data_IF_542459375227
#
_entry.id   IF_542459375227
#
_cell.length_a   1.000
_cell.length_b   1.000
_cell.length_c   1.000
_cell.angle_alpha   90.00
_cell.angle_beta   90.00
_cell.angle_gamma   90.00
#
_symmetry.space_group_name_H-M   'P 1'
#
loop_
_entity.id
_entity.type
_entity.pdbx_description
1 polymer ?
#
# COMPACT_ATOMS: atom_id res chain seq x y z
N UNK A 1 27.00 15.20 -60.26
CA UNK A 1 25.63 14.80 -59.80
C UNK A 1 26.24 13.52 -59.08
N UNK A 2 26.51 12.62 -59.55
CA UNK A 2 26.83 11.07 -58.74
C UNK A 2 27.44 11.27 -57.21
N UNK A 3 28.65 12.48 -57.69
CA UNK A 3 29.53 12.17 -56.33
C UNK A 3 28.84 12.64 -55.13
N UNK A 4 28.13 13.71 -54.74
CA UNK A 4 27.39 14.43 -54.11
C UNK A 4 26.25 13.62 -53.00
N UNK A 5 25.35 12.99 -54.03
CA UNK A 5 24.48 11.96 -53.61
C UNK A 5 25.11 10.77 -52.67
N UNK A 6 26.84 10.91 -53.00
CA UNK A 6 27.44 9.38 -52.17
C UNK A 6 27.44 10.32 -50.66
N UNK A 7 28.43 11.17 -50.70
CA UNK A 7 28.60 12.06 -49.74
C UNK A 7 26.99 12.36 -48.65
N UNK A 8 26.20 12.87 -49.69
CA UNK A 8 25.03 12.54 -48.73
C UNK A 8 24.53 11.65 -47.93
N UNK A 9 24.49 10.81 -48.70
CA UNK A 9 24.21 8.87 -48.35
C UNK A 9 25.06 8.70 -46.77
N UNK A 10 26.59 8.95 -47.11
CA UNK A 10 27.27 8.55 -46.13
C UNK A 10 26.71 9.57 -44.85
N UNK A 11 27.03 10.49 -44.78
CA UNK A 11 26.55 11.64 -43.73
C UNK A 11 25.68 11.17 -42.87
N UNK A 12 24.33 10.62 -43.61
CA UNK A 12 22.66 10.45 -43.44
C UNK A 12 23.08 8.93 -42.57
N UNK A 13 23.64 8.30 -42.80
CA UNK A 13 24.39 7.16 -42.55
C UNK A 13 25.38 6.99 -41.13
N UNK A 14 26.42 8.27 -41.08
CA UNK A 14 26.82 8.45 -40.07
C UNK A 14 25.62 8.95 -39.01
N UNK A 15 25.14 10.05 -39.25
CA UNK A 15 24.12 10.38 -38.42
C UNK A 15 23.35 9.03 -37.78
N UNK A 16 22.70 8.39 -38.47
CA UNK A 16 21.98 7.55 -37.61
C UNK A 16 22.85 6.47 -37.00
N UNK A 17 24.60 5.82 -37.27
CA UNK A 17 25.05 5.12 -36.53
C UNK A 17 24.95 5.67 -35.40
N UNK A 18 25.82 7.16 -35.26
CA UNK A 18 26.12 8.41 -33.91
C UNK A 18 24.72 8.01 -33.17
N UNK A 19 23.79 8.24 -33.63
CA UNK A 19 22.19 8.38 -33.07
C UNK A 19 22.55 6.76 -32.19
N UNK A 20 22.54 5.66 -33.38
CA UNK A 20 22.27 4.55 -32.26
C UNK A 20 23.01 4.12 -31.39
N UNK A 21 24.45 4.89 -31.39
CA UNK A 21 25.28 4.09 -30.35
C UNK A 21 24.98 5.40 -28.81
N UNK A 22 24.25 6.02 -29.74
CA UNK A 22 23.79 7.14 -28.26
C UNK A 22 22.61 6.34 -27.94
N UNK A 23 21.66 6.21 -28.17
CA UNK A 23 20.11 5.47 -28.02
C UNK A 23 21.14 3.79 -27.13
N UNK A 24 21.99 3.75 -27.86
CA UNK A 24 22.31 2.32 -26.78
C UNK A 24 23.00 2.39 -25.31
N UNK A 25 23.63 3.47 -25.06
CA UNK A 25 24.36 4.17 -23.90
C UNK A 25 22.94 4.59 -22.88
N UNK A 26 22.51 5.24 -23.77
CA UNK A 26 21.13 5.52 -22.72
C UNK A 26 20.48 4.86 -22.39
N UNK A 27 19.88 3.18 -23.05
CA UNK A 27 19.02 2.40 -22.66
C UNK A 27 19.82 1.51 -21.60
N UNK A 28 21.55 1.24 -22.00
CA UNK A 28 22.21 0.54 -20.98
C UNK A 28 22.22 1.58 -19.84
N UNK A 29 22.58 2.89 -19.79
CA UNK A 29 22.38 3.22 -18.21
C UNK A 29 21.16 3.08 -17.57
N UNK A 30 19.47 3.25 -18.51
CA UNK A 30 18.28 3.06 -17.81
C UNK A 30 18.33 1.91 -17.51
N UNK A 31 19.22 0.58 -17.93
CA UNK A 31 18.87 -0.52 -17.35
C UNK A 31 19.68 -0.94 -15.77
N UNK A 32 20.98 -0.14 -16.12
CA UNK A 32 21.71 0.14 -15.05
C UNK A 32 21.08 0.71 -13.58
N UNK A 33 20.26 2.16 -13.93
CA UNK A 33 19.72 2.67 -13.12
C UNK A 33 18.41 1.96 -12.38
N UNK A 34 17.59 1.23 -13.33
CA UNK A 34 16.79 0.14 -13.08
C UNK A 34 17.16 -0.64 -12.21
N UNK A 35 18.23 -1.56 -11.91
CA UNK A 35 18.48 -2.82 -11.36
C UNK A 35 19.13 -2.33 -10.21
N UNK A 36 19.52 -0.99 -10.18
CA UNK A 36 20.52 0.11 -9.04
C UNK A 36 18.70 0.03 -7.94
N UNK A 37 17.50 0.48 -8.49
CA UNK A 37 16.65 0.45 -7.58
C UNK A 37 15.68 -0.86 -7.31
N UNK A 38 16.18 -1.71 -7.75
CA UNK A 38 15.61 -3.58 -7.73
C UNK A 38 16.68 -3.69 -6.29
N UNK A 39 17.93 -3.39 -6.29
CA UNK A 39 19.26 -3.87 -5.12
C UNK A 39 18.54 -3.23 -3.78
N UNK A 40 18.37 -1.66 -4.18
CA UNK A 40 17.65 -1.15 -2.67
C UNK A 40 16.60 -1.85 -2.30
N UNK A 41 15.65 -2.10 -2.72
CA UNK A 41 14.58 -2.49 -2.28
C UNK A 41 14.73 -3.91 -1.83
N UNK A 42 15.79 -4.84 -2.50
CA UNK A 42 16.02 -5.86 -1.73
C UNK A 42 16.97 -5.82 -0.42
N UNK A 43 17.36 -4.57 -0.36
CA UNK A 43 17.98 -4.57 0.95
C UNK A 43 17.00 -3.67 1.84
N UNK A 44 15.75 -2.75 1.40
CA UNK A 44 15.17 -2.72 2.43
C UNK A 44 14.64 -3.92 3.28
N UNK A 45 13.98 -4.98 2.05
CA UNK A 45 12.96 -6.11 2.43
C UNK A 45 14.18 -6.68 3.56
N UNK A 46 14.95 -6.60 3.30
CA UNK A 46 16.52 -7.69 4.15
C UNK A 46 16.32 -6.91 5.20
N UNK A 47 16.32 -5.96 5.50
CA UNK A 47 16.43 -4.44 6.82
C UNK A 47 15.19 -4.67 7.71
N UNK A 48 13.87 -4.98 6.39
CA UNK A 48 12.67 -4.69 7.61
C UNK A 48 12.60 -6.08 7.94
N UNK A 49 13.02 -7.16 7.29
CA UNK A 49 13.28 -8.83 8.08
C UNK A 49 14.01 -8.96 9.03
N UNK A 50 15.07 -8.20 9.30
CA UNK A 50 15.93 -8.33 11.02
C UNK A 50 14.93 -7.33 11.53
N UNK A 51 14.13 -5.96 11.20
CA UNK A 51 13.23 -5.11 12.42
C UNK A 51 12.47 -5.87 12.60
N UNK A 52 11.41 -7.29 12.28
CA UNK A 52 10.53 -7.50 12.47
C UNK A 52 11.22 -8.70 13.47
N UNK A 53 12.42 -9.41 12.96
CA UNK A 53 13.15 -10.28 14.42
C UNK A 53 13.32 -9.76 15.33
N UNK A 54 13.42 -7.81 15.62
CA UNK A 54 14.32 -7.28 16.66
C UNK A 54 12.86 -7.22 17.19
N UNK A 55 12.14 -6.62 16.97
CA UNK A 55 10.94 -6.64 17.26
C UNK A 55 10.32 -7.95 18.19
N UNK A 56 10.11 -8.73 17.65
CA UNK A 56 10.07 -10.11 18.27
C UNK A 56 10.92 -10.69 19.42
N UNK A 57 11.79 -10.14 19.32
CA UNK A 57 13.03 -10.40 20.56
C UNK A 57 13.12 -8.95 21.81
N UNK A 58 12.35 -8.07 21.58
CA UNK A 58 11.83 -6.50 21.86
C UNK A 58 12.64 -6.22 23.10
N UNK A 59 14.18 -5.79 22.43
CA UNK A 59 15.11 -5.61 23.31
C UNK A 59 14.80 -3.87 24.32
N UNK A 60 14.12 -3.31 23.29
CA UNK A 60 13.35 -2.01 24.42
C UNK A 60 12.96 -2.28 25.38
N UNK A 61 12.02 -3.60 25.65
CA UNK A 61 11.26 -3.80 26.63
C UNK A 61 12.12 -4.01 28.25
N UNK A 62 13.16 -4.89 27.96
CA UNK A 62 14.34 -5.11 28.72
C UNK A 62 15.16 -3.68 29.26
N UNK A 63 15.28 -3.00 28.69
CA UNK A 63 15.98 -1.27 28.89
C UNK A 63 15.17 -0.15 29.91
N UNK A 64 13.81 -0.31 29.35
CA UNK A 64 12.59 0.40 30.18
C UNK A 64 11.85 0.13 30.66
N UNK A 65 12.02 -0.19 31.88
CA UNK A 65 10.88 -0.66 33.00
C UNK A 65 9.65 -0.19 33.19
N UNK A 66 9.48 0.94 32.97
CA UNK A 66 8.06 1.53 32.45
C UNK A 66 7.49 1.93 31.59
N UNK A 67 7.52 1.34 30.37
CA UNK A 67 6.95 1.44 28.97
C UNK A 67 5.70 0.70 29.89
N UNK A 68 4.12 2.09 29.73
CA UNK A 68 2.86 1.35 29.30
C UNK A 68 2.81 0.62 28.34
N UNK A 69 1.83 -0.69 28.12
CA UNK A 69 1.38 -1.25 27.48
C UNK A 69 1.28 -0.66 25.82
N UNK A 70 1.96 -0.73 24.82
CA UNK A 70 2.57 0.00 23.76
C UNK A 70 1.49 -0.67 22.93
N UNK A 71 0.81 0.56 21.96
CA UNK A 71 -0.30 0.37 21.41
C UNK A 71 0.13 -0.33 19.85
N UNK A 72 -0.86 -0.96 19.38
CA UNK A 72 -0.85 -2.00 18.01
C UNK A 72 -1.06 -0.66 16.86
N UNK A 73 0.51 0.34 16.15
CA UNK A 73 -0.45 0.73 14.90
C UNK A 73 -0.56 0.14 13.89
N UNK A 74 -1.99 0.27 13.88
CA UNK A 74 -2.45 -0.64 12.25
C UNK A 74 -1.80 -0.22 11.36
N UNK A 75 -1.76 1.39 11.06
CA UNK A 75 -1.64 2.00 9.83
C UNK A 75 0.05 1.60 9.33
N UNK A 76 0.72 1.99 10.50
CA UNK A 76 2.25 1.74 9.80
C UNK A 76 2.59 0.51 9.62
N UNK A 77 2.03 -0.88 10.03
CA UNK A 77 2.33 -2.00 9.83
C UNK A 77 1.54 -2.24 8.19
N UNK A 78 0.47 -2.08 8.30
CA UNK A 78 -0.05 -2.07 7.11
C UNK A 78 0.94 -1.23 6.11
N UNK A 79 0.77 0.09 6.25
CA UNK A 79 2.00 0.58 5.00
C UNK A 79 3.14 -0.40 4.82
N UNK A 80 3.60 -0.85 5.55
CA UNK A 80 5.21 -1.22 5.64
C UNK A 80 4.73 -2.39 4.43
N UNK A 81 3.91 -3.22 5.37
CA UNK A 81 3.51 -4.32 4.41
C UNK A 81 3.25 -4.57 2.71
N UNK A 82 2.47 -3.26 2.67
CA UNK A 82 1.99 -3.51 1.55
C UNK A 82 2.80 -2.57 0.54
N UNK A 83 3.77 -1.80 0.87
CA UNK A 83 4.40 -0.83 0.37
C UNK A 83 5.69 -2.30 -0.45
N UNK A 84 5.87 -3.48 0.58
CA UNK A 84 6.88 -4.51 0.28
C UNK A 84 6.51 -5.18 -0.85
N UNK A 85 4.70 -5.49 -0.77
CA UNK A 85 4.54 -6.15 -1.40
C UNK A 85 3.94 -5.75 -2.98
N UNK A 86 3.73 -4.08 -3.00
CA UNK A 86 3.29 -3.19 -4.38
C UNK A 86 5.57 -3.50 -5.31
N UNK A 87 5.79 -3.22 -3.88
CA UNK A 87 7.62 -3.39 -5.09
C UNK A 87 8.01 -4.57 -5.24
N UNK A 88 7.93 -5.63 -4.41
CA UNK A 88 8.16 -7.16 -4.62
C UNK A 88 7.63 -7.24 -6.13
N UNK A 89 6.63 -7.47 -6.48
CA UNK A 89 5.42 -7.12 -7.44
C UNK A 89 6.23 -7.06 -8.87
N UNK A 90 6.28 -5.51 -8.57
CA UNK A 90 6.99 -4.28 -9.63
C UNK A 90 8.45 -5.10 -10.15
N UNK A 91 9.49 -5.80 -8.99
CA UNK A 91 10.76 -6.07 -9.11
C UNK A 91 10.70 -7.47 -9.84
N UNK A 92 9.73 -8.23 -9.50
CA UNK A 92 9.75 -9.14 -10.04
C UNK A 92 9.51 -9.66 -11.49
N UNK A 93 8.57 -8.58 -12.34
CA UNK A 93 8.83 -8.61 -13.65
C UNK A 93 10.41 -8.15 -14.39
N UNK A 94 11.13 -7.94 -13.58
CA UNK A 94 12.54 -7.35 -13.79
C UNK A 94 13.64 -8.62 -13.78
N UNK A 95 13.78 -9.27 -12.34
CA UNK A 95 14.56 -9.96 -11.93
C UNK A 95 13.56 -10.70 -10.88
N UNK A 96 13.19 -12.13 -11.58
CA UNK A 96 12.51 -13.37 -11.04
C UNK A 96 12.93 -14.32 -9.58
N UNK A 97 13.94 -13.75 -9.61
CA UNK A 97 14.72 -14.43 -8.22
C UNK A 97 13.88 -13.76 -6.74
N UNK A 98 13.54 -12.61 -6.42
CA UNK A 98 13.60 -11.87 -5.47
C UNK A 98 12.07 -12.05 -5.34
N UNK A 99 11.43 -12.72 -5.63
CA UNK A 99 9.82 -13.74 -5.09
C UNK A 99 10.30 -14.80 -4.38
N UNK A 100 11.05 -15.69 -4.37
CA UNK A 100 11.19 -16.43 -3.17
C UNK A 100 11.83 -16.33 -1.91
N UNK A 101 12.39 -14.94 -2.07
CA UNK A 101 12.89 -14.80 -0.94
C UNK A 101 12.20 -13.57 -0.66
N UNK A 102 10.66 -12.86 -1.14
CA UNK A 102 9.77 -12.23 -0.53
C UNK A 102 8.61 -12.94 -0.15
N UNK A 103 8.49 -13.96 -0.75
CA UNK A 103 7.62 -15.66 0.05
C UNK A 103 7.67 -15.85 1.36
N UNK A 104 9.30 -16.04 1.31
CA UNK A 104 9.55 -16.39 3.24
C UNK A 104 9.59 -14.69 3.57
N UNK A 105 9.67 -13.67 3.28
CA UNK A 105 9.13 -12.99 4.24
C UNK A 105 7.97 -12.71 4.73
N UNK A 106 7.23 -12.34 3.80
CA UNK A 106 6.01 -12.21 3.72
C UNK A 106 5.05 -13.82 4.98
N UNK A 107 5.83 -15.12 4.61
CA UNK A 107 5.63 -16.25 5.95
C UNK A 107 6.27 -15.84 7.13
N UNK A 108 7.42 -15.03 7.21
CA UNK A 108 8.19 -14.77 8.37
C UNK A 108 6.97 -13.32 9.46
N UNK A 109 6.77 -12.62 8.25
CA UNK A 109 6.01 -11.31 8.64
C UNK A 109 4.36 -12.08 8.96
N UNK A 110 3.76 -13.00 8.77
CA UNK A 110 2.52 -13.19 9.10
C UNK A 110 3.20 -14.16 10.42
N UNK A 111 3.93 -14.53 10.49
CA UNK A 111 4.20 -15.48 12.18
C UNK A 111 4.26 -14.72 13.22
N UNK A 112 4.87 -13.51 12.78
CA UNK A 112 5.36 -12.53 14.35
C UNK A 112 4.53 -11.85 14.19
N UNK A 113 3.37 -11.30 12.96
CA UNK A 113 2.22 -10.50 13.80
C UNK A 113 1.38 -10.94 14.02
N UNK A 114 1.04 -12.64 14.14
CA UNK A 114 0.44 -13.31 14.86
C UNK A 114 0.71 -13.38 15.97
N UNK A 115 1.77 -13.54 16.19
CA UNK A 115 2.55 -14.13 17.87
C UNK A 115 2.14 -12.51 18.46
N UNK A 116 2.69 -11.49 17.52
CA UNK A 116 2.62 -9.67 18.35
C UNK A 116 1.00 -9.73 18.62
N UNK A 117 -0.23 -10.57 17.66
CA UNK A 117 -1.04 -9.54 18.42
C UNK A 117 -2.07 -10.24 19.05
N UNK A 118 -1.26 -11.79 19.71
CA UNK A 118 -1.87 -12.33 20.87
C UNK A 118 -1.62 -12.47 22.07
N UNK A 119 -0.06 -12.05 21.94
CA UNK A 119 0.40 -11.85 23.23
C UNK A 119 1.26 -10.91 23.83
N UNK A 120 1.35 -9.65 22.44
CA UNK A 120 2.38 -8.70 22.86
C UNK A 120 0.88 -7.49 23.26
N UNK A 121 0.50 -7.35 22.28
CA UNK A 121 -0.06 -5.77 21.50
C UNK A 121 -1.92 -6.14 22.32
N UNK A 122 -1.85 -5.06 22.91
CA UNK A 122 -3.42 -4.71 23.68
C UNK A 122 -4.07 -3.94 22.49
N UNK A 123 -5.05 -4.46 22.06
CA UNK A 123 -6.17 -3.28 21.26
C UNK A 123 -7.04 -2.55 21.37
N UNK A 124 -6.67 -1.53 21.97
CA UNK A 124 -7.23 -0.18 22.23
C UNK A 124 -8.81 -0.05 21.61
N UNK A 125 -8.79 -0.06 20.62
CA UNK A 125 -9.38 0.19 19.30
C UNK A 125 -9.61 -1.13 18.81
N UNK A 126 -11.00 -0.83 18.21
CA UNK A 126 -11.53 -1.98 17.60
C UNK A 126 -12.03 -1.01 16.36
N UNK A 127 -11.46 -1.49 14.88
CA UNK A 127 -11.28 -0.88 13.36
C UNK A 127 -12.63 -1.71 12.79
N UNK A 128 -13.20 -2.55 13.02
CA UNK A 128 -14.51 -3.55 12.37
C UNK A 128 -13.64 -3.92 11.24
N UNK A 129 -12.31 -3.82 10.90
CA UNK A 129 -11.87 -4.26 9.21
C UNK A 129 -12.16 -2.61 8.56
N UNK A 130 -12.77 -1.77 8.68
CA UNK A 130 -13.01 -0.54 8.07
C UNK A 130 -11.71 -0.41 7.13
N UNK A 131 -10.71 -0.45 7.46
CA UNK A 131 -9.07 -1.03 6.60
C UNK A 131 -9.15 -1.66 5.32
N UNK A 132 -9.82 -2.72 5.42
CA UNK A 132 -9.80 -3.51 4.58
C UNK A 132 -10.36 -3.47 3.03
N UNK A 133 -11.12 -2.64 2.86
CA UNK A 133 -11.34 -2.28 1.40
C UNK A 133 -10.16 -1.25 0.85
N UNK A 134 -9.92 -0.60 1.75
CA UNK A 134 -8.34 0.41 1.08
C UNK A 134 -7.59 -0.86 0.81
N UNK A 135 -6.67 -1.64 1.40
CA UNK A 135 -6.15 -2.33 1.52
C UNK A 135 -6.51 -3.67 0.03
N UNK A 136 -7.26 -3.76 0.16
CA UNK A 136 -7.91 -4.43 -1.16
C UNK A 136 -7.63 -3.80 -2.40
N UNK A 137 -7.88 -2.09 -2.16
CA UNK A 137 -7.76 -1.13 -3.68
C UNK A 137 -6.18 -1.56 -4.15
N UNK A 138 -5.65 -1.26 -3.15
CA UNK A 138 -3.92 -1.20 -3.02
C UNK A 138 -3.00 -2.45 -3.62
N UNK A 139 -4.56 -3.42 -3.04
CA UNK A 139 -3.37 -4.90 -3.83
C UNK A 139 -3.68 -4.59 -5.44
N UNK A 140 -4.96 -4.55 -5.73
CA UNK A 140 -5.26 -4.69 -6.95
C UNK A 140 -4.68 -3.53 -8.21
N UNK A 141 -4.54 -2.32 -7.28
CA UNK A 141 -3.43 -1.26 -8.06
C UNK A 141 -2.38 -1.85 -8.46
N UNK A 142 -1.86 -2.33 -7.34
CA UNK A 142 -0.66 -3.01 -7.49
C UNK A 142 -0.60 -4.43 -9.06
N UNK A 143 -1.72 -5.09 -8.68
CA UNK A 143 -1.52 -6.03 -9.94
C UNK A 143 -1.66 -5.52 -10.99
N UNK A 144 -2.61 -4.41 -11.11
CA UNK A 144 -2.69 -3.76 -12.70
C UNK A 144 -1.21 -3.27 -13.01
N UNK A 145 -0.86 -2.41 -12.01
CA UNK A 145 0.71 -1.95 -12.47
C UNK A 145 2.09 -3.18 -12.45
N UNK A 146 1.67 -4.39 -11.92
CA UNK A 146 2.43 -5.50 -12.56
C UNK A 146 2.13 -5.99 -14.03
N UNK A 147 0.78 -6.11 -14.05
CA UNK A 147 0.41 -6.60 -15.60
C UNK A 147 0.89 -5.47 -16.84
N UNK A 148 0.74 -3.76 -16.33
CA UNK A 148 1.62 -2.70 -17.19
C UNK A 148 2.66 -2.91 -17.68
N UNK A 149 3.49 -3.15 -16.20
CA UNK A 149 5.31 -3.41 -15.99
C UNK A 149 5.45 -5.03 -17.38
N UNK A 150 4.89 -5.84 -17.03
CA UNK A 150 4.86 -6.48 -18.12
C UNK A 150 4.91 -6.63 -19.24
N UNK A 151 3.47 -6.23 -19.83
CA UNK A 151 3.19 -5.17 -21.19
C UNK A 151 4.67 -4.51 -21.89
N UNK A 152 4.93 -3.60 -20.61
CA UNK A 152 6.33 -2.91 -21.05
C UNK A 152 7.29 -3.90 -21.23
N UNK A 153 8.23 -4.35 -20.60
CA UNK A 153 9.06 -5.47 -20.94
C UNK A 153 9.00 -6.07 -22.16
N UNK A 154 7.83 -6.81 -22.29
CA UNK A 154 7.37 -7.72 -23.67
C UNK A 154 7.51 -6.47 -24.88
N UNK A 155 7.32 -5.54 -24.64
CA UNK A 155 6.73 -5.22 -25.69
C UNK A 155 8.17 -4.39 -26.29
N UNK A 156 9.27 -4.22 -25.44
CA UNK A 156 10.72 -3.87 -25.93
C UNK A 156 11.68 -5.06 -26.09
N UNK A 157 10.83 -6.96 -26.15
CA UNK A 157 11.51 -7.58 -26.66
C UNK A 157 10.69 -8.06 -27.99
N UNK A 158 10.09 -7.29 -28.48
CA UNK A 158 9.51 -7.12 -29.76
C UNK A 158 8.32 -8.29 -30.53
N UNK A 159 8.03 -9.32 -28.90
CA UNK A 159 6.74 -10.40 -28.94
C UNK A 159 5.29 -9.57 -29.11
N UNK A 160 5.17 -9.50 -30.12
CA UNK A 160 3.77 -8.85 -30.57
C UNK A 160 2.87 -10.10 -30.27
N UNK A 161 3.01 -10.90 -30.17
CA UNK A 161 1.89 -11.96 -30.39
C UNK A 161 1.61 -12.17 -29.01
N UNK A 162 2.43 -12.01 -28.17
CA UNK A 162 2.19 -12.39 -26.43
C UNK A 162 1.77 -11.02 -25.96
N UNK A 163 1.88 -10.00 -26.50
CA UNK A 163 1.33 -8.80 -26.05
C UNK A 163 -0.28 -8.42 -26.45
N UNK A 164 -0.39 -8.84 -27.48
CA UNK A 164 -2.06 -9.13 -27.83
C UNK A 164 -2.73 -9.96 -26.66
N UNK A 165 -2.40 -11.41 -26.47
CA UNK A 165 -2.83 -12.31 -25.94
C UNK A 165 -2.91 -11.61 -23.85
N UNK A 166 -2.05 -10.53 -23.79
CA UNK A 166 -1.68 -9.96 -22.42
C UNK A 166 -2.47 -8.64 -21.98
N UNK A 167 -3.61 -8.22 -23.12
CA UNK A 167 -4.14 -6.90 -23.28
C UNK A 167 -5.58 -7.13 -22.58
N UNK A 168 -6.13 -8.52 -22.59
CA UNK A 168 -7.52 -8.63 -22.08
C UNK A 168 -7.14 -8.57 -20.47
N UNK A 169 -6.37 -8.96 -20.17
CA UNK A 169 -5.73 -9.36 -18.58
C UNK A 169 -5.49 -8.05 -17.83
N UNK A 170 -5.49 -6.84 -18.28
CA UNK A 170 -5.37 -5.48 -17.46
C UNK A 170 -7.28 -5.43 -17.44
N UNK A 171 -7.96 -5.62 -18.90
CA UNK A 171 -9.46 -4.76 -18.75
C UNK A 171 -10.00 -6.13 -17.65
N UNK A 172 -9.79 -7.42 -17.98
CA UNK A 172 -10.31 -7.80 -16.68
C UNK A 172 -10.40 -7.99 -15.34
N UNK A 173 -9.01 -7.51 -14.48
CA UNK A 173 -8.57 -6.98 -13.62
C UNK A 173 -8.69 -5.03 -13.29
N UNK A 174 -9.38 -4.61 -14.35
CA UNK A 174 -9.76 -3.27 -13.93
C UNK A 174 -11.58 -3.47 -13.56
N UNK A 175 -12.33 -4.16 -13.94
CA UNK A 175 -13.41 -4.36 -14.03
C UNK A 175 -13.85 -4.54 -12.40
N UNK A 176 -13.00 -5.61 -11.54
CA UNK A 176 -13.46 -6.12 -10.01
C UNK A 176 -12.73 -4.58 -9.07
N UNK A 177 -12.01 -3.76 -9.68
CA UNK A 177 -11.09 -2.57 -8.68
C UNK A 177 -12.19 -1.56 -9.13
N UNK A 178 -13.66 -0.91 -10.22
CA UNK A 178 -13.94 -0.45 -10.62
C UNK A 178 -15.38 -0.67 -9.96
N UNK A 179 -15.73 -2.14 -9.65
CA UNK A 179 -17.10 -2.09 -8.63
C UNK A 179 -17.02 -2.45 -7.42
N UNK A 180 -15.25 -3.02 -7.25
CA UNK A 180 -14.88 -2.47 -5.50
C UNK A 180 -14.85 -1.00 -5.64
N UNK A 181 -14.40 -0.31 -5.92
CA UNK A 181 -14.23 1.19 -6.15
C UNK A 181 -15.73 1.62 -5.70
N UNK A 182 -16.50 1.50 -6.42
CA UNK A 182 -18.18 2.06 -6.92
C UNK A 182 -18.80 1.09 -5.39
N UNK A 183 -18.90 -0.11 -5.42
CA UNK A 183 -19.08 -0.68 -3.45
C UNK A 183 -18.88 0.50 -2.56
N UNK A 184 -17.61 -0.02 -2.55
CA UNK A 184 -17.08 1.02 -1.64
C UNK A 184 -17.53 2.73 -1.03
N UNK A 185 -17.74 3.29 -2.36
CA UNK A 185 -18.49 4.85 -2.62
C UNK A 185 -19.63 4.52 -1.96
N UNK A 186 -20.39 3.80 -2.57
CA UNK A 186 -21.77 3.55 -2.18
C UNK A 186 -22.46 3.28 -0.26
N UNK A 187 -21.12 2.48 0.13
CA UNK A 187 -20.95 2.14 1.96
C UNK A 187 -20.58 3.45 2.22
N UNK A 188 -19.62 4.20 1.82
CA UNK A 188 -19.47 5.50 2.94
C UNK A 188 -20.28 6.45 3.06
N UNK A 189 -20.52 6.39 1.63
CA UNK A 189 -21.80 8.05 1.50
C UNK A 189 -22.93 7.98 2.32
N UNK A 190 -23.61 6.68 3.00
CA UNK A 190 -25.01 7.06 3.85
C UNK A 190 -24.35 6.96 5.14
N UNK A 191 -23.32 6.34 5.64
CA UNK A 191 -22.50 6.82 6.81
C UNK A 191 -22.12 7.94 6.79
N UNK A 192 -21.61 8.75 6.32
CA UNK A 192 -21.44 10.01 6.25
C UNK A 192 -22.44 11.20 6.51
N UNK A 193 -23.42 10.23 5.56
CA UNK A 193 -24.51 11.31 5.95
C UNK A 193 -25.82 11.08 7.40
N UNK A 194 -25.63 9.31 7.95
CA UNK A 194 -26.23 9.71 8.77
C UNK A 194 -25.57 10.56 10.13
N UNK A 195 -24.26 10.39 10.22
CA UNK A 195 -23.28 11.34 10.87
C UNK A 195 -23.33 12.46 11.12
N UNK A 196 -23.50 12.66 9.63
CA UNK A 196 -23.92 14.32 9.74
C UNK A 196 -25.29 14.91 10.55
N UNK A 197 -26.19 14.13 9.73
CA UNK A 197 -27.33 14.04 10.11
C UNK A 197 -27.60 14.20 12.12
N UNK A 198 -27.26 13.15 12.27
CA UNK A 198 -27.17 12.81 13.94
C UNK A 198 -26.67 14.03 14.67
N UNK A 199 -25.30 14.58 13.82
CA UNK A 199 -24.48 16.15 14.35
C UNK A 199 -25.41 17.29 14.63
N UNK A 200 -26.62 17.48 13.07
CA UNK A 200 -27.21 18.33 13.05
C UNK A 200 -28.40 17.93 13.82
N UNK A 201 -29.25 16.55 14.55
CA UNK A 201 -30.00 16.52 15.70
C UNK A 201 -29.19 16.85 16.94
N UNK A 202 -28.34 17.05 17.08
CA UNK A 202 -27.64 17.04 18.34
C UNK A 202 -27.26 18.40 18.70
N UNK A 203 -27.43 19.74 17.99
CA UNK A 203 -27.16 21.11 17.66
C UNK A 203 -28.31 21.80 18.29
N UNK A 204 -29.85 21.26 17.48
CA UNK A 204 -30.96 21.69 17.91
C UNK A 204 -31.26 20.86 19.31
N UNK A 205 -31.68 22.01 20.12
CA UNK A 205 -32.14 21.46 21.72
C UNK A 205 -33.17 21.27 21.07
N UNK A 206 -33.60 19.35 21.30
CA UNK A 206 -35.12 18.90 21.78
C UNK A 206 -35.32 19.75 22.83
N UNK A 207 -36.80 20.27 22.36
CA UNK A 207 -37.61 20.54 23.24
C UNK A 207 -38.62 19.22 23.53
N UNK A 208 -38.31 18.52 24.14
CA UNK A 208 -38.31 16.98 25.24
C UNK A 208 -39.09 17.41 26.22
N UNK A 209 -41.01 17.60 25.62
CA UNK A 209 -41.43 18.01 27.22
C UNK A 209 -41.43 16.64 27.75
N UNK A 210 -41.19 16.33 28.89
CA UNK A 210 -40.83 15.01 29.44
C UNK A 210 -40.15 14.08 28.88
N UNK A 211 -38.84 14.34 29.38
CA UNK A 211 -37.74 12.83 29.59
C UNK A 211 -37.99 11.92 29.84
N UNK A 212 -38.02 10.76 29.04
CA UNK A 212 -38.12 9.59 29.25
C UNK A 212 -36.70 9.13 30.63
N UNK A 213 -36.86 7.80 31.35
CA UNK A 213 -35.90 8.34 32.66
C UNK A 213 -34.86 7.02 32.00
N UNK A 214 -35.11 6.59 30.94
CA UNK A 214 -34.28 5.88 29.99
C UNK A 214 -33.20 6.92 29.19
N UNK A 215 -33.75 7.89 28.69
CA UNK A 215 -33.00 9.49 28.06
C UNK A 215 -31.55 9.62 29.39
N UNK A 216 -32.58 10.13 30.10
CA UNK A 216 -31.63 10.79 31.15
C UNK A 216 -30.26 9.84 32.13
N UNK A 217 -30.62 8.62 31.41
CA UNK A 217 -29.69 7.42 32.26
C UNK A 217 -28.83 7.11 31.03
N UNK A 218 -28.65 7.34 29.42
CA UNK A 218 -27.71 6.79 28.88
C UNK A 218 -27.03 8.04 28.83
N UNK A 219 -27.49 9.56 28.53
CA UNK A 219 -27.28 10.79 28.89
C UNK A 219 -26.10 10.83 29.90
N UNK A 220 -26.44 10.69 30.93
CA UNK A 220 -25.23 10.34 32.07
C UNK A 220 -24.56 9.43 32.20
N UNK A 221 -24.26 8.25 31.13
CA UNK A 221 -23.51 6.98 31.00
C UNK A 221 -22.54 7.58 30.05
N UNK A 222 -23.47 8.15 29.13
CA UNK A 222 -22.02 8.74 28.08
C UNK A 222 -21.43 10.07 28.59
N UNK A 223 -21.95 10.72 29.14
CA UNK A 223 -20.82 11.79 30.03
C UNK A 223 -19.89 11.54 31.01
N UNK A 224 -20.49 10.60 31.83
CA UNK A 224 -19.49 9.63 32.60
C UNK A 224 -17.99 9.02 31.24
N UNK A 225 -18.27 8.21 30.35
CA UNK A 225 -17.45 7.54 29.29
C UNK A 225 -16.49 8.79 28.41
N UNK A 226 -17.16 10.01 27.63
CA UNK A 226 -16.66 11.21 27.22
C UNK A 226 -15.90 12.11 28.14
N UNK A 227 -15.94 12.16 29.56
CA UNK A 227 -15.82 13.08 30.17
C UNK A 227 -14.14 13.14 30.33
N UNK A 228 -13.29 14.25 30.10
CA UNK A 228 -12.05 14.49 30.00
C UNK A 228 -11.40 13.37 31.06
N UNK A 229 -9.93 12.55 30.82
CA UNK A 229 -9.66 11.93 32.12
C UNK A 229 -8.51 12.80 32.79
N UNK A 230 -8.76 14.12 32.65
CA UNK A 230 -7.84 14.97 33.43
C UNK A 230 -8.82 15.24 35.14
N UNK A 231 -9.92 15.21 34.62
CA UNK A 231 -11.51 15.50 35.35
C UNK A 231 -11.15 14.33 36.16
N UNK A 232 -10.93 13.30 36.14
CA UNK A 232 -11.20 11.64 36.43
C UNK A 232 -10.67 11.31 38.03
N UNK A 233 -9.41 12.16 37.91
CA UNK A 233 -8.18 11.57 38.79
C UNK A 233 -8.86 12.49 39.84
N UNK A 234 -9.18 11.77 41.32
CA UNK A 234 -9.35 12.32 42.52
C UNK A 234 -7.51 13.45 42.79
N UNK A 235 -7.73 14.02 42.97
CA UNK A 235 -6.31 15.03 43.81
C UNK A 235 -6.11 14.41 45.00
#
# INVERSE_FOLDING_TARGET
LIGILGQMTIMARLLHRERTTMLSRYVFQMGKNIIGICIHWINYICINCVGLAFQLLRPLALIKDKQGVSDFDFTKNYAIILSIFVATLFSSAIVPIILPFALLYFGFATMVFKYELMYVYTVKVDTYGKTWPVLYCIILCSVIAFQLMMILVLSLKGALFQVYSLIPLPLLTCFPLVLHGKYLYRKIHPLQLELNNDNNDSTEPKETNNPTPDDDRSARWIEKIYRDPVIRRPL
#
